data_IF_641800763435
#
_entry.id   IF_641800763435
#
_cell.length_a   1.000
_cell.length_b   1.000
_cell.length_c   1.000
_cell.angle_alpha   90.00
_cell.angle_beta   90.00
_cell.angle_gamma   90.00
#
_symmetry.space_group_name_H-M   'P 1'
#
loop_
_entity.id
_entity.type
_entity.pdbx_description
1 polymer ?
2 non-polymer ?
3 non-polymer ?
4 non-polymer ?
5 water ?
#
# COMPACT_ATOMS: atom_id res chain seq x y z
N UNK A 20 2.58 -9.76 14.91
CA UNK A 20 1.91 -9.43 13.62
C UNK A 20 2.12 -10.57 12.62
N UNK A 21 1.36 -11.65 12.81
CA UNK A 21 1.46 -12.81 11.93
C UNK A 21 0.12 -13.31 11.39
N UNK A 22 -1.01 -12.94 11.98
CA UNK A 22 -2.32 -13.34 11.44
C UNK A 22 -3.19 -12.15 11.10
N UNK A 23 -4.04 -12.34 10.10
CA UNK A 23 -4.98 -11.32 9.66
C UNK A 23 -6.40 -11.70 10.08
N UNK A 24 -7.09 -10.77 10.74
CA UNK A 24 -8.47 -10.92 11.15
C UNK A 24 -9.34 -9.90 10.44
N UNK A 25 -10.63 -10.19 10.34
CA UNK A 25 -11.60 -9.21 9.86
C UNK A 25 -11.57 -8.00 10.77
N UNK A 26 -11.37 -6.83 10.18
CA UNK A 26 -11.33 -5.59 10.92
C UNK A 26 -12.63 -5.27 11.66
N UNK A 27 -13.75 -5.66 11.08
CA UNK A 27 -15.06 -5.31 11.63
C UNK A 27 -15.51 -6.21 12.81
N UNK A 28 -15.00 -7.43 12.88
CA UNK A 28 -15.47 -8.36 13.90
C UNK A 28 -14.44 -9.27 14.54
N UNK A 29 -13.24 -9.40 13.97
CA UNK A 29 -12.22 -10.28 14.54
C UNK A 29 -12.12 -11.70 14.04
N UNK A 30 -13.02 -12.10 13.14
CA UNK A 30 -12.95 -13.41 12.51
C UNK A 30 -11.54 -13.68 11.98
N UNK A 31 -10.97 -14.85 12.28
CA UNK A 31 -9.66 -15.24 11.73
C UNK A 31 -9.80 -15.46 10.21
N UNK A 32 -8.95 -14.81 9.40
CA UNK A 32 -9.05 -14.90 7.93
C UNK A 32 -7.81 -15.47 7.24
N UNK A 33 -6.62 -14.94 7.53
CA UNK A 33 -5.41 -15.46 6.89
C UNK A 33 -4.14 -15.22 7.72
N UNK A 34 -2.98 -15.45 7.11
CA UNK A 34 -1.71 -15.37 7.81
C UNK A 34 -0.69 -14.73 6.89
N UNK A 35 0.26 -14.00 7.48
CA UNK A 35 1.33 -13.37 6.71
C UNK A 35 2.12 -14.42 5.91
N UNK A 36 2.31 -15.60 6.51
CA UNK A 36 3.01 -16.70 5.86
C UNK A 36 2.34 -17.22 4.59
N UNK A 37 1.06 -16.88 4.41
CA UNK A 37 0.29 -17.32 3.25
C UNK A 37 0.19 -16.27 2.14
N UNK A 38 0.91 -15.16 2.28
CA UNK A 38 0.97 -14.15 1.21
C UNK A 38 1.57 -14.76 -0.05
N UNK A 39 1.03 -14.35 -1.20
CA UNK A 39 1.36 -14.93 -2.49
C UNK A 39 1.81 -13.85 -3.48
N UNK A 40 3.09 -13.84 -3.86
CA UNK A 40 3.53 -12.89 -4.89
C UNK A 40 3.06 -13.26 -6.31
N UNK A 41 1.86 -12.82 -6.66
CA UNK A 41 1.31 -12.97 -8.02
C UNK A 41 1.95 -11.93 -8.93
N UNK A 42 2.69 -12.39 -9.94
CA UNK A 42 3.38 -11.49 -10.86
C UNK A 42 4.51 -10.71 -10.21
N UNK A 43 5.10 -11.26 -9.15
CA UNK A 43 6.24 -10.63 -8.47
C UNK A 43 5.91 -9.74 -7.28
N UNK A 44 4.63 -9.59 -6.96
CA UNK A 44 4.20 -8.73 -5.84
C UNK A 44 2.87 -9.24 -5.28
N UNK A 45 2.80 -9.38 -3.96
CA UNK A 45 1.54 -9.79 -3.33
C UNK A 45 0.52 -8.65 -3.32
N UNK A 46 0.98 -7.42 -3.52
CA UNK A 46 0.12 -6.23 -3.53
C UNK A 46 -0.21 -5.75 -4.95
N UNK A 47 -1.50 -5.66 -5.24
CA UNK A 47 -2.00 -5.16 -6.52
C UNK A 47 -3.06 -4.10 -6.26
N UNK A 48 -2.90 -2.93 -6.87
CA UNK A 48 -3.90 -1.86 -6.72
C UNK A 48 -4.74 -1.78 -7.98
N UNK A 49 -6.06 -1.84 -7.80
CA UNK A 49 -6.99 -2.04 -8.90
C UNK A 49 -8.24 -1.20 -8.69
N UNK A 50 -8.99 -0.97 -9.76
CA UNK A 50 -10.28 -0.28 -9.70
C UNK A 50 -11.37 -1.13 -10.29
N UNK A 51 -12.57 -1.02 -9.73
CA UNK A 51 -13.74 -1.63 -10.33
C UNK A 51 -14.49 -0.66 -11.26
N UNK A 52 -15.52 -1.14 -11.97
CA UNK A 52 -16.25 -0.27 -12.91
C UNK A 52 -16.92 0.97 -12.26
N UNK A 53 -17.16 0.92 -10.95
CA UNK A 53 -17.68 2.07 -10.20
C UNK A 53 -16.58 3.02 -9.71
N UNK A 54 -15.33 2.79 -10.13
CA UNK A 54 -14.22 3.70 -9.84
C UNK A 54 -13.62 3.53 -8.46
N UNK A 55 -14.09 2.55 -7.69
CA UNK A 55 -13.54 2.30 -6.37
C UNK A 55 -12.16 1.68 -6.52
N UNK A 56 -11.21 2.21 -5.76
CA UNK A 56 -9.85 1.68 -5.71
C UNK A 56 -9.73 0.65 -4.58
N UNK A 57 -9.03 -0.44 -4.84
CA UNK A 57 -8.79 -1.46 -3.81
C UNK A 57 -7.31 -1.79 -3.78
N UNK A 58 -6.73 -1.80 -2.58
CA UNK A 58 -5.38 -2.30 -2.39
C UNK A 58 -5.53 -3.78 -2.04
N UNK A 59 -5.27 -4.63 -3.02
CA UNK A 59 -5.50 -6.06 -2.88
C UNK A 59 -4.20 -6.78 -2.52
N UNK A 60 -4.25 -7.57 -1.46
CA UNK A 60 -3.16 -8.47 -1.09
C UNK A 60 -3.56 -9.89 -1.49
N UNK A 61 -2.70 -10.56 -2.24
CA UNK A 61 -2.98 -11.93 -2.68
C UNK A 61 -2.46 -12.92 -1.66
N UNK A 62 -3.29 -13.89 -1.33
CA UNK A 62 -2.95 -14.96 -0.40
C UNK A 62 -3.21 -16.29 -1.10
N UNK A 63 -2.33 -17.26 -0.85
CA UNK A 63 -2.55 -18.60 -1.36
C UNK A 63 -3.74 -19.27 -0.66
N UNK A 64 -4.02 -18.84 0.57
CA UNK A 64 -4.96 -19.49 1.42
C UNK A 64 -5.64 -18.49 2.35
N UNK A 65 -6.89 -18.79 2.69
CA UNK A 65 -7.66 -18.02 3.67
C UNK A 65 -8.75 -18.91 4.22
N UNK A 66 -9.31 -18.49 5.33
CA UNK A 66 -10.35 -19.21 6.05
C UNK A 66 -11.35 -18.21 6.61
N UNK A 67 -12.46 -18.72 7.12
CA UNK A 67 -13.46 -17.90 7.78
C UNK A 67 -14.23 -16.98 6.87
N UNK A 68 -14.15 -17.22 5.56
CA UNK A 68 -14.88 -16.46 4.57
C UNK A 68 -16.11 -17.23 4.19
N UNK A 69 -17.02 -16.55 3.50
CA UNK A 69 -18.15 -17.18 2.82
C UNK A 69 -18.08 -16.73 1.37
N UNK A 70 -17.92 -17.70 0.47
CA UNK A 70 -17.80 -17.42 -0.96
C UNK A 70 -19.18 -17.44 -1.58
N UNK A 71 -19.52 -16.34 -2.27
CA UNK A 71 -20.89 -16.08 -2.70
C UNK A 71 -21.13 -16.41 -4.17
N UNK A 72 -22.15 -17.23 -4.43
CA UNK A 72 -22.59 -17.50 -5.79
C UNK A 72 -21.59 -18.34 -6.58
N UNK A 73 -21.64 -18.21 -7.90
CA UNK A 73 -20.78 -18.97 -8.79
C UNK A 73 -19.80 -18.02 -9.48
N UNK A 74 -18.67 -18.54 -9.97
CA UNK A 74 -17.64 -17.66 -10.51
C UNK A 74 -18.04 -16.88 -11.77
N UNK A 75 -17.39 -15.74 -11.97
CA UNK A 75 -17.56 -14.92 -13.15
C UNK A 75 -16.20 -14.43 -13.64
N UNK A 76 -16.03 -14.35 -14.95
CA UNK A 76 -14.81 -13.75 -15.54
C UNK A 76 -14.93 -12.25 -15.82
N UNK A 77 -16.13 -11.70 -15.66
CA UNK A 77 -16.40 -10.31 -16.04
C UNK A 77 -15.55 -9.33 -15.23
N UNK A 78 -14.81 -8.47 -15.94
CA UNK A 78 -13.94 -7.45 -15.32
C UNK A 78 -12.81 -8.00 -14.44
N UNK A 79 -12.44 -9.27 -14.61
CA UNK A 79 -11.42 -9.84 -13.73
C UNK A 79 -10.09 -9.10 -13.82
N UNK A 80 -9.51 -8.79 -12.65
CA UNK A 80 -8.22 -8.11 -12.56
C UNK A 80 -7.04 -9.03 -12.82
N UNK A 81 -7.26 -10.34 -12.81
CA UNK A 81 -6.18 -11.30 -12.94
C UNK A 81 -6.48 -12.20 -14.12
N UNK A 82 -5.62 -12.15 -15.13
CA UNK A 82 -5.87 -12.84 -16.39
C UNK A 82 -6.02 -14.33 -16.20
N UNK A 83 -7.06 -14.89 -16.78
CA UNK A 83 -7.29 -16.33 -16.73
C UNK A 83 -8.08 -16.80 -15.53
N UNK A 84 -8.39 -15.89 -14.59
CA UNK A 84 -9.14 -16.24 -13.37
C UNK A 84 -10.55 -15.69 -13.37
N UNK A 85 -11.44 -16.52 -12.85
CA UNK A 85 -12.81 -16.17 -12.58
C UNK A 85 -12.96 -15.92 -11.09
N UNK A 86 -13.86 -15.01 -10.71
CA UNK A 86 -13.94 -14.59 -9.31
C UNK A 86 -15.29 -14.86 -8.69
N UNK A 87 -15.27 -15.05 -7.36
CA UNK A 87 -16.46 -15.04 -6.53
C UNK A 87 -16.20 -14.08 -5.39
N UNK A 88 -17.24 -13.35 -5.00
CA UNK A 88 -17.16 -12.44 -3.85
C UNK A 88 -16.89 -13.25 -2.58
N UNK A 89 -15.96 -12.76 -1.77
CA UNK A 89 -15.64 -13.35 -0.48
C UNK A 89 -16.07 -12.40 0.63
N UNK A 90 -17.07 -12.79 1.40
CA UNK A 90 -17.49 -12.06 2.58
C UNK A 90 -16.84 -12.66 3.82
N UNK A 91 -16.67 -11.84 4.84
CA UNK A 91 -16.40 -12.38 6.17
C UNK A 91 -17.54 -13.34 6.49
N UNK A 92 -17.20 -14.58 6.86
CA UNK A 92 -18.21 -15.58 7.20
C UNK A 92 -18.96 -15.30 8.49
N UNK A 93 -18.40 -14.44 9.33
CA UNK A 93 -19.00 -14.08 10.59
C UNK A 93 -19.92 -12.86 10.44
N UNK A 94 -19.36 -11.74 9.98
CA UNK A 94 -20.11 -10.47 9.97
C UNK A 94 -20.66 -10.03 8.61
N UNK A 95 -20.22 -10.66 7.53
CA UNK A 95 -20.70 -10.33 6.19
C UNK A 95 -19.96 -9.19 5.50
N UNK A 96 -18.94 -8.64 6.16
CA UNK A 96 -18.12 -7.60 5.55
C UNK A 96 -17.49 -8.09 4.24
N UNK A 97 -17.52 -7.27 3.20
CA UNK A 97 -16.88 -7.65 1.96
C UNK A 97 -15.36 -7.56 2.09
N UNK A 98 -14.71 -8.72 2.17
CA UNK A 98 -13.25 -8.77 2.41
C UNK A 98 -12.42 -8.93 1.14
N UNK A 99 -13.04 -9.38 0.06
CA UNK A 99 -12.34 -9.52 -1.20
C UNK A 99 -12.98 -10.51 -2.13
N UNK A 100 -12.14 -11.32 -2.78
CA UNK A 100 -12.59 -12.26 -3.81
C UNK A 100 -11.77 -13.54 -3.77
N UNK A 101 -12.41 -14.65 -4.14
CA UNK A 101 -11.71 -15.89 -4.42
C UNK A 101 -11.59 -16.04 -5.93
N UNK A 102 -10.39 -16.36 -6.38
CA UNK A 102 -10.11 -16.54 -7.79
C UNK A 102 -9.88 -18.02 -8.08
N UNK A 103 -10.42 -18.50 -9.19
CA UNK A 103 -10.29 -19.89 -9.59
C UNK A 103 -10.32 -20.02 -11.10
N UNK A 104 -10.19 -21.26 -11.58
CA UNK A 104 -10.26 -21.54 -13.01
C UNK A 104 -9.03 -21.14 -13.81
N UNK A 105 -7.97 -20.73 -13.13
CA UNK A 105 -6.75 -20.26 -13.78
C UNK A 105 -5.66 -21.30 -13.77
N UNK A 106 -4.40 -20.84 -13.83
CA UNK A 106 -3.24 -21.74 -13.90
C UNK A 106 -2.06 -21.21 -13.05
N UNK A 107 -1.47 -22.11 -12.27
CA UNK A 107 -0.24 -21.86 -11.51
C UNK A 107 -0.25 -20.52 -10.75
N UNK A 108 -1.07 -20.41 -9.70
CA UNK A 108 -1.95 -21.45 -9.16
C UNK A 108 -3.33 -21.47 -9.81
N UNK A 109 -4.06 -22.57 -9.66
CA UNK A 109 -5.43 -22.63 -10.17
C UNK A 109 -6.34 -21.66 -9.43
N UNK A 110 -6.08 -21.50 -8.12
CA UNK A 110 -6.91 -20.66 -7.26
C UNK A 110 -6.07 -19.81 -6.31
N UNK A 111 -6.62 -18.69 -5.87
CA UNK A 111 -6.02 -17.89 -4.77
C UNK A 111 -7.05 -16.91 -4.24
N UNK A 112 -6.71 -16.18 -3.18
CA UNK A 112 -7.58 -15.15 -2.63
C UNK A 112 -6.98 -13.76 -2.81
N UNK A 113 -7.82 -12.82 -3.19
CA UNK A 113 -7.41 -11.42 -3.25
C UNK A 113 -8.22 -10.68 -2.21
N UNK A 114 -7.55 -10.24 -1.15
CA UNK A 114 -8.21 -9.63 -0.01
C UNK A 114 -7.84 -8.15 0.10
N UNK A 115 -8.83 -7.35 0.51
CA UNK A 115 -8.67 -5.90 0.59
C UNK A 115 -7.94 -5.56 1.88
N UNK A 116 -6.71 -5.05 1.72
CA UNK A 116 -5.79 -4.88 2.86
C UNK A 116 -6.38 -4.11 4.03
N UNK A 117 -7.07 -3.00 3.76
CA UNK A 117 -7.54 -2.14 4.85
C UNK A 117 -8.81 -2.65 5.51
N UNK A 118 -9.33 -3.78 5.06
CA UNK A 118 -10.46 -4.43 5.71
C UNK A 118 -10.04 -5.55 6.65
N UNK A 119 -8.73 -5.73 6.81
CA UNK A 119 -8.14 -6.71 7.71
C UNK A 119 -7.37 -5.99 8.81
N UNK A 120 -7.23 -6.66 9.96
CA UNK A 120 -6.37 -6.23 11.04
C UNK A 120 -5.30 -7.29 11.27
N UNK A 121 -4.05 -6.86 11.41
CA UNK A 121 -2.92 -7.77 11.60
C UNK A 121 -2.49 -7.80 13.07
N UNK A 122 -2.12 -8.99 13.55
CA UNK A 122 -1.78 -9.15 14.95
C UNK A 122 -1.20 -10.51 15.28
N UNK A 123 -0.97 -10.76 16.57
CA UNK A 123 -0.33 -12.01 17.01
C UNK A 123 -1.22 -13.24 16.83
N UNK A 124 -0.61 -14.40 16.63
CA UNK A 124 -1.35 -15.66 16.43
C UNK A 124 -2.01 -16.15 17.72
N UNK B 21 1.82 20.04 6.35
CA UNK B 21 0.87 19.95 7.49
C UNK B 21 1.50 19.24 8.69
N UNK B 22 0.88 19.43 9.87
CA UNK B 22 1.32 18.82 11.10
C UNK B 22 0.18 18.05 11.75
N UNK B 23 0.56 17.14 12.64
CA UNK B 23 -0.38 16.37 13.42
C UNK B 23 -0.27 16.83 14.86
N UNK B 24 -1.39 17.26 15.40
CA UNK B 24 -1.47 17.71 16.79
C UNK B 24 -2.23 16.68 17.59
N UNK B 25 -1.95 16.63 18.88
CA UNK B 25 -2.77 15.86 19.80
C UNK B 25 -4.20 16.36 19.73
N UNK B 26 -5.14 15.46 19.49
CA UNK B 26 -6.55 15.83 19.34
C UNK B 26 -7.13 16.38 20.63
N UNK B 27 -6.66 15.89 21.77
CA UNK B 27 -7.20 16.31 23.07
C UNK B 27 -6.76 17.72 23.47
N UNK B 28 -5.47 18.06 23.32
CA UNK B 28 -4.96 19.35 23.84
C UNK B 28 -4.30 20.29 22.80
N UNK B 29 -4.05 19.80 21.59
CA UNK B 29 -3.46 20.65 20.54
C UNK B 29 -1.94 20.69 20.42
N UNK B 30 -1.22 20.05 21.33
CA UNK B 30 0.23 20.06 21.22
C UNK B 30 0.70 19.43 19.92
N UNK B 31 1.67 20.08 19.27
CA UNK B 31 2.22 19.57 18.02
C UNK B 31 2.98 18.28 18.33
N UNK B 32 2.74 17.24 17.53
CA UNK B 32 3.31 15.92 17.79
C UNK B 32 4.19 15.43 16.63
N UNK B 33 3.69 15.51 15.41
CA UNK B 33 4.50 15.07 14.30
C UNK B 33 4.10 15.82 13.02
N UNK B 34 4.69 15.42 11.91
CA UNK B 34 4.55 16.16 10.66
C UNK B 34 4.32 15.18 9.54
N UNK B 35 3.53 15.59 8.55
CA UNK B 35 3.32 14.75 7.39
C UNK B 35 4.64 14.41 6.67
N UNK B 36 5.60 15.34 6.68
CA UNK B 36 6.92 15.10 6.10
C UNK B 36 7.61 13.87 6.71
N UNK B 37 7.23 13.52 7.93
CA UNK B 37 7.84 12.42 8.67
C UNK B 37 7.11 11.09 8.53
N UNK B 38 6.04 11.05 7.75
CA UNK B 38 5.35 9.78 7.52
C UNK B 38 6.34 8.77 6.97
N UNK B 39 6.24 7.55 7.47
CA UNK B 39 7.20 6.48 7.21
C UNK B 39 6.47 5.24 6.73
N UNK B 40 6.65 4.86 5.45
CA UNK B 40 5.94 3.66 4.96
C UNK B 40 6.60 2.34 5.38
N UNK B 41 6.47 1.96 6.65
CA UNK B 41 7.02 0.69 7.15
C UNK B 41 6.32 -0.48 6.47
N UNK B 42 7.07 -1.37 5.86
CA UNK B 42 6.50 -2.52 5.16
C UNK B 42 5.59 -2.15 3.99
N UNK B 43 5.85 -1.01 3.37
CA UNK B 43 5.12 -0.57 2.18
C UNK B 43 3.89 0.30 2.41
N UNK B 44 3.63 0.67 3.67
CA UNK B 44 2.45 1.46 4.00
C UNK B 44 2.65 2.19 5.32
N UNK B 45 2.29 3.47 5.36
CA UNK B 45 2.35 4.19 6.62
C UNK B 45 1.17 3.84 7.54
N UNK B 46 0.04 3.39 6.98
CA UNK B 46 -1.09 2.90 7.78
C UNK B 46 -1.03 1.40 8.04
N UNK B 47 -1.22 1.03 9.29
CA UNK B 47 -1.27 -0.34 9.75
C UNK B 47 -2.46 -0.51 10.67
N UNK B 48 -3.45 -1.30 10.25
CA UNK B 48 -4.54 -1.68 11.13
C UNK B 48 -4.12 -2.95 11.83
N UNK B 49 -4.13 -2.90 13.16
CA UNK B 49 -3.54 -3.95 13.99
C UNK B 49 -4.42 -4.30 15.18
N UNK B 50 -4.23 -5.48 15.74
CA UNK B 50 -4.90 -5.85 16.98
C UNK B 50 -3.89 -6.34 18.02
N UNK B 51 -4.21 -6.14 19.29
CA UNK B 51 -3.35 -6.59 20.36
C UNK B 51 -3.83 -7.91 20.97
N UNK B 52 -3.11 -8.48 21.95
CA UNK B 52 -3.54 -9.75 22.51
C UNK B 52 -4.90 -9.72 23.24
N UNK B 53 -5.32 -8.54 23.69
CA UNK B 53 -6.63 -8.38 24.34
C UNK B 53 -7.76 -8.25 23.30
N UNK B 54 -7.38 -8.18 22.02
CA UNK B 54 -8.34 -8.11 20.94
C UNK B 54 -8.77 -6.70 20.58
N UNK B 55 -8.08 -5.69 21.12
CA UNK B 55 -8.38 -4.31 20.78
C UNK B 55 -7.79 -4.00 19.40
N UNK B 56 -8.52 -3.26 18.58
CA UNK B 56 -8.06 -2.92 17.23
C UNK B 56 -7.65 -1.45 17.15
N UNK B 57 -6.50 -1.19 16.53
CA UNK B 57 -6.00 0.17 16.35
C UNK B 57 -5.62 0.43 14.90
N UNK B 58 -5.78 1.69 14.48
CA UNK B 58 -5.30 2.11 13.17
C UNK B 58 -4.13 3.03 13.40
N UNK B 59 -2.94 2.53 13.10
CA UNK B 59 -1.68 3.17 13.44
C UNK B 59 -1.03 3.75 12.19
N UNK B 60 -0.55 4.99 12.29
CA UNK B 60 0.26 5.61 11.25
C UNK B 60 1.69 5.75 11.73
N UNK B 61 2.65 5.36 10.89
CA UNK B 61 4.06 5.37 11.27
C UNK B 61 4.74 6.69 10.90
N UNK B 62 5.52 7.22 11.83
CA UNK B 62 6.27 8.45 11.65
C UNK B 62 7.72 8.24 12.09
N UNK B 63 8.65 8.88 11.39
CA UNK B 63 10.08 8.70 11.65
C UNK B 63 10.50 9.37 12.95
N UNK B 64 9.89 10.51 13.23
CA UNK B 64 10.17 11.29 14.44
C UNK B 64 8.87 11.83 14.97
N UNK B 65 8.94 12.28 16.21
CA UNK B 65 7.83 12.95 16.83
C UNK B 65 8.40 13.79 17.95
N UNK B 66 7.57 14.68 18.46
CA UNK B 66 7.95 15.51 19.59
C UNK B 66 6.75 15.69 20.50
N UNK B 67 7.00 16.16 21.71
CA UNK B 67 5.93 16.49 22.63
C UNK B 67 5.29 15.28 23.30
N UNK B 68 5.80 14.08 23.06
CA UNK B 68 5.32 12.90 23.73
C UNK B 68 6.11 12.62 25.02
N UNK B 69 5.57 11.72 25.83
CA UNK B 69 6.28 11.18 26.99
C UNK B 69 6.18 9.67 26.88
N UNK B 70 7.35 9.01 26.77
CA UNK B 70 7.42 7.56 26.69
C UNK B 70 7.51 6.96 28.09
N UNK B 71 6.72 5.92 28.34
CA UNK B 71 6.54 5.34 29.66
C UNK B 71 7.03 3.89 29.66
N UNK B 72 7.81 3.53 30.67
CA UNK B 72 8.25 2.15 30.86
C UNK B 72 9.53 1.79 30.12
N UNK B 73 10.00 0.57 30.35
CA UNK B 73 11.18 0.03 29.68
C UNK B 73 10.71 -0.58 28.37
N UNK B 74 11.57 -0.56 27.33
CA UNK B 74 11.12 -1.17 26.08
C UNK B 74 10.81 -2.66 26.23
N UNK B 75 9.85 -3.15 25.45
CA UNK B 75 9.45 -4.55 25.47
C UNK B 75 9.40 -5.11 24.05
N UNK B 76 9.86 -6.35 23.89
CA UNK B 76 9.76 -7.06 22.61
C UNK B 76 8.47 -7.84 22.43
N UNK B 77 7.71 -8.01 23.50
CA UNK B 77 6.51 -8.86 23.48
C UNK B 77 5.42 -8.34 22.54
N UNK B 78 4.96 -9.20 21.64
CA UNK B 78 3.84 -8.92 20.76
C UNK B 78 4.05 -7.68 19.90
N UNK B 79 5.28 -7.33 19.60
CA UNK B 79 5.53 -6.15 18.79
C UNK B 79 4.88 -6.32 17.41
N UNK B 80 4.22 -5.28 16.93
CA UNK B 80 3.62 -5.29 15.60
C UNK B 80 4.69 -5.16 14.52
N UNK B 81 5.92 -4.78 14.89
CA UNK B 81 6.98 -4.57 13.93
C UNK B 81 8.19 -5.41 14.31
N UNK B 82 8.44 -6.45 13.49
CA UNK B 82 9.47 -7.43 13.76
C UNK B 82 10.83 -6.76 13.90
N UNK B 83 11.58 -7.14 14.93
CA UNK B 83 12.90 -6.57 15.21
C UNK B 83 12.90 -5.28 16.03
N UNK B 84 11.72 -4.83 16.44
CA UNK B 84 11.60 -3.61 17.24
C UNK B 84 10.98 -3.88 18.61
N UNK B 85 11.51 -3.23 19.63
CA UNK B 85 10.89 -3.19 20.95
C UNK B 85 10.03 -1.95 21.04
N UNK B 86 9.00 -1.97 21.88
CA UNK B 86 8.06 -0.85 21.97
C UNK B 86 7.96 -0.27 23.37
N UNK B 87 7.58 1.00 23.41
CA UNK B 87 7.25 1.69 24.66
C UNK B 87 6.01 2.51 24.40
N UNK B 88 5.13 2.59 25.39
CA UNK B 88 3.90 3.36 25.25
C UNK B 88 4.21 4.86 25.14
N UNK B 89 3.51 5.54 24.25
CA UNK B 89 3.71 6.99 24.04
C UNK B 89 2.45 7.76 24.42
N UNK B 90 2.57 8.60 25.45
CA UNK B 90 1.51 9.55 25.82
C UNK B 90 1.82 10.95 25.33
N UNK B 91 0.79 11.76 25.10
CA UNK B 91 1.01 13.20 24.96
C UNK B 91 1.66 13.71 26.24
N UNK B 92 2.79 14.40 26.10
CA UNK B 92 3.52 14.93 27.24
C UNK B 92 2.76 16.02 27.98
N UNK B 93 1.87 16.70 27.26
CA UNK B 93 1.11 17.82 27.81
C UNK B 93 -0.16 17.39 28.55
N UNK B 94 -0.97 16.52 27.94
CA UNK B 94 -2.27 16.16 28.52
C UNK B 94 -2.42 14.70 28.95
N UNK B 95 -1.47 13.84 28.58
CA UNK B 95 -1.54 12.42 28.95
C UNK B 95 -2.31 11.49 28.01
N UNK B 96 -2.92 12.03 26.95
CA UNK B 96 -3.63 11.19 25.97
C UNK B 96 -2.72 10.10 25.43
N UNK B 97 -3.22 8.86 25.35
CA UNK B 97 -2.44 7.77 24.77
C UNK B 97 -2.42 7.89 23.25
N UNK B 98 -1.29 8.33 22.70
CA UNK B 98 -1.21 8.62 21.28
C UNK B 98 -0.59 7.49 20.45
N UNK B 99 0.06 6.53 21.08
CA UNK B 99 0.63 5.39 20.37
C UNK B 99 1.81 4.76 21.09
N UNK B 100 2.84 4.43 20.30
CA UNK B 100 4.01 3.69 20.78
C UNK B 100 5.27 4.19 20.06
N UNK B 101 6.39 4.10 20.77
CA UNK B 101 7.71 4.30 20.16
C UNK B 101 8.37 2.95 19.97
N UNK B 102 9.07 2.80 18.85
CA UNK B 102 9.71 1.55 18.50
C UNK B 102 11.20 1.81 18.40
N UNK B 103 11.99 0.87 18.91
CA UNK B 103 13.44 1.02 18.90
C UNK B 103 14.16 -0.31 18.76
N UNK B 104 15.48 -0.25 18.57
CA UNK B 104 16.32 -1.44 18.59
C UNK B 104 16.49 -2.14 17.24
N UNK B 105 15.78 -1.70 16.21
CA UNK B 105 15.96 -2.23 14.87
C UNK B 105 17.10 -1.52 14.16
N UNK B 106 17.11 -1.62 12.84
CA UNK B 106 18.06 -0.87 12.01
C UNK B 106 17.36 -0.44 10.72
N UNK B 107 17.60 0.80 10.31
CA UNK B 107 16.98 1.37 9.11
C UNK B 107 15.45 1.30 9.16
N UNK B 108 14.81 2.14 10.00
CA UNK B 108 15.41 3.07 10.95
C UNK B 108 15.60 2.45 12.33
N UNK B 109 16.51 2.99 13.13
CA UNK B 109 16.75 2.45 14.47
C UNK B 109 15.54 2.70 15.35
N UNK B 110 14.87 3.84 15.15
CA UNK B 110 13.69 4.18 15.90
C UNK B 110 12.59 4.81 15.04
N UNK B 111 11.34 4.64 15.44
CA UNK B 111 10.20 5.32 14.80
C UNK B 111 8.99 5.26 15.74
N UNK B 112 7.92 5.95 15.35
CA UNK B 112 6.70 5.99 16.13
C UNK B 112 5.53 5.40 15.36
N UNK B 113 4.67 4.68 16.08
CA UNK B 113 3.38 4.24 15.56
C UNK B 113 2.32 5.00 16.34
N UNK B 114 1.67 5.96 15.69
CA UNK B 114 0.70 6.82 16.36
C UNK B 114 -0.72 6.51 15.91
N UNK B 115 -1.66 6.62 16.84
CA UNK B 115 -3.05 6.29 16.59
C UNK B 115 -3.71 7.46 15.84
N UNK B 116 -4.03 7.24 14.57
CA UNK B 116 -4.52 8.30 13.69
C UNK B 116 -5.72 9.03 14.27
N UNK B 117 -6.66 8.26 14.84
CA UNK B 117 -7.89 8.82 15.42
C UNK B 117 -7.63 9.78 16.59
N UNK B 118 -6.47 9.69 17.23
CA UNK B 118 -6.13 10.52 18.39
C UNK B 118 -5.31 11.75 18.01
N UNK B 119 -5.08 11.94 16.73
CA UNK B 119 -4.37 13.07 16.22
C UNK B 119 -5.30 13.94 15.39
N UNK B 120 -4.90 15.20 15.22
CA UNK B 120 -5.63 16.13 14.36
C UNK B 120 -4.65 16.76 13.39
N UNK B 121 -4.88 16.53 12.10
CA UNK B 121 -4.04 17.10 11.06
C UNK B 121 -4.50 18.50 10.70
N UNK B 122 -3.55 19.41 10.53
CA UNK B 122 -3.84 20.78 10.14
C UNK B 122 -2.60 21.52 9.69
N UNK B 123 -2.76 22.77 9.23
CA UNK B 123 -1.62 23.54 8.74
C UNK B 123 -0.61 23.87 9.83
N UNK B 124 0.65 23.99 9.43
CA UNK B 124 1.71 24.52 10.30
C UNK B 124 1.56 26.03 10.43
N UNK C 19 -10.86 -5.70 -17.14
CA UNK C 19 -10.51 -5.44 -15.71
C UNK C 19 -9.25 -4.61 -15.52
N UNK C 20 -8.27 -4.78 -16.41
CA UNK C 20 -6.99 -4.06 -16.33
C UNK C 20 -6.62 -3.40 -17.67
N UNK C 21 -7.55 -2.64 -18.24
CA UNK C 21 -7.40 -1.99 -19.55
C UNK C 21 -6.92 -0.52 -19.46
N UNK C 22 -7.30 0.18 -18.39
CA UNK C 22 -6.90 1.58 -18.16
C UNK C 22 -5.92 1.65 -16.99
N UNK C 23 -4.89 2.48 -17.12
CA UNK C 23 -3.90 2.69 -16.05
C UNK C 23 -4.09 4.06 -15.44
N UNK C 24 -4.15 4.09 -14.11
CA UNK C 24 -4.39 5.31 -13.36
C UNK C 24 -3.34 5.49 -12.30
N UNK C 25 -3.22 6.72 -11.82
CA UNK C 25 -2.36 7.01 -10.67
C UNK C 25 -2.87 6.21 -9.45
N UNK C 26 -1.95 5.47 -8.83
CA UNK C 26 -2.27 4.64 -7.67
C UNK C 26 -2.75 5.45 -6.46
N UNK C 27 -2.20 6.65 -6.33
CA UNK C 27 -2.50 7.51 -5.17
C UNK C 27 -3.85 8.22 -5.24
N UNK C 28 -4.22 8.72 -6.42
CA UNK C 28 -5.45 9.52 -6.56
C UNK C 28 -6.41 9.05 -7.65
N UNK C 29 -5.97 8.20 -8.58
CA UNK C 29 -6.86 7.66 -9.60
C UNK C 29 -6.95 8.44 -10.91
N UNK C 30 -6.15 9.49 -11.03
CA UNK C 30 -6.01 10.24 -12.29
C UNK C 30 -5.79 9.27 -13.45
N UNK C 31 -6.51 9.46 -14.54
CA UNK C 31 -6.33 8.65 -15.75
C UNK C 31 -5.01 9.00 -16.41
N UNK C 32 -4.21 7.98 -16.71
CA UNK C 32 -2.86 8.20 -17.25
C UNK C 32 -2.68 7.57 -18.65
N UNK C 33 -2.93 6.28 -18.78
CA UNK C 33 -2.76 5.63 -20.10
C UNK C 33 -3.66 4.41 -20.24
N UNK C 34 -3.39 3.58 -21.24
CA UNK C 34 -4.23 2.39 -21.46
C UNK C 34 -3.46 1.29 -22.14
N UNK C 35 -3.98 0.07 -21.99
CA UNK C 35 -3.34 -1.13 -22.52
C UNK C 35 -3.08 -0.99 -24.02
N UNK C 36 -4.04 -0.40 -24.74
CA UNK C 36 -3.92 -0.17 -26.19
C UNK C 36 -2.68 0.64 -26.60
N UNK C 37 -2.19 1.49 -25.70
CA UNK C 37 -1.02 2.34 -25.98
C UNK C 37 0.30 1.73 -25.49
N UNK C 38 0.26 0.51 -24.95
CA UNK C 38 1.50 -0.17 -24.54
C UNK C 38 2.41 -0.38 -25.75
N UNK C 39 3.72 -0.26 -25.52
CA UNK C 39 4.72 -0.31 -26.57
C UNK C 39 5.55 -1.58 -26.46
N UNK C 46 6.37 -5.13 -19.96
CA UNK C 46 6.85 -4.92 -18.60
C UNK C 46 8.36 -5.18 -18.48
N UNK C 47 9.15 -4.11 -18.37
CA UNK C 47 10.61 -4.20 -18.30
C UNK C 47 11.11 -4.20 -16.86
N UNK C 48 11.86 -5.23 -16.49
CA UNK C 48 12.52 -5.28 -15.18
C UNK C 48 13.87 -4.56 -15.28
N UNK C 49 13.99 -3.44 -14.59
CA UNK C 49 15.20 -2.59 -14.64
C UNK C 49 15.68 -2.25 -13.23
N UNK C 50 16.94 -1.81 -13.14
CA UNK C 50 17.58 -1.53 -11.85
C UNK C 50 18.07 -0.09 -11.81
N UNK C 51 17.77 0.62 -10.72
CA UNK C 51 18.26 1.99 -10.56
C UNK C 51 19.76 1.94 -10.20
N UNK C 52 20.44 3.10 -10.15
CA UNK C 52 21.87 3.07 -9.88
C UNK C 52 22.26 2.40 -8.55
N UNK C 53 21.34 2.43 -7.57
CA UNK C 53 21.59 1.79 -6.27
C UNK C 53 21.31 0.28 -6.26
N UNK C 54 20.88 -0.27 -7.40
CA UNK C 54 20.62 -1.71 -7.53
C UNK C 54 19.22 -2.12 -7.15
N UNK C 55 18.32 -1.15 -6.99
CA UNK C 55 16.94 -1.41 -6.61
C UNK C 55 16.08 -1.69 -7.84
N UNK C 56 15.27 -2.75 -7.77
CA UNK C 56 14.45 -3.19 -8.91
C UNK C 56 13.25 -2.28 -9.16
N UNK C 57 13.02 -1.97 -10.44
CA UNK C 57 11.82 -1.33 -10.91
C UNK C 57 11.21 -2.14 -12.06
N UNK C 58 9.88 -2.21 -12.09
CA UNK C 58 9.15 -2.79 -13.22
C UNK C 58 8.47 -1.65 -13.95
N UNK C 59 8.82 -1.47 -15.22
CA UNK C 59 8.40 -0.32 -16.01
C UNK C 59 7.57 -0.77 -17.22
N UNK C 60 6.41 -0.13 -17.38
CA UNK C 60 5.58 -0.26 -18.59
C UNK C 60 5.95 0.88 -19.53
N UNK C 61 6.11 0.59 -20.81
CA UNK C 61 6.34 1.64 -21.81
C UNK C 61 5.07 1.89 -22.63
N UNK C 62 4.68 3.15 -22.74
CA UNK C 62 3.48 3.58 -23.45
C UNK C 62 3.85 4.58 -24.54
N UNK C 63 3.19 4.47 -25.68
CA UNK C 63 3.40 5.43 -26.77
C UNK C 63 2.73 6.77 -26.44
N UNK C 64 1.65 6.72 -25.65
CA UNK C 64 0.87 7.90 -25.33
C UNK C 64 0.45 7.88 -23.87
N UNK C 65 0.25 9.06 -23.30
CA UNK C 65 -0.23 9.20 -21.94
C UNK C 65 -0.84 10.60 -21.75
N UNK C 66 -1.61 10.74 -20.68
CA UNK C 66 -2.26 12.00 -20.37
C UNK C 66 -2.21 12.22 -18.87
N UNK C 67 -2.58 13.42 -18.45
CA UNK C 67 -2.74 13.72 -17.04
C UNK C 67 -1.45 13.78 -16.23
N UNK C 68 -0.31 13.78 -16.91
CA UNK C 68 0.98 13.91 -16.24
C UNK C 68 1.43 15.36 -16.29
N UNK C 69 2.48 15.64 -15.52
CA UNK C 69 3.15 16.91 -15.58
C UNK C 69 4.64 16.60 -15.69
N UNK C 70 5.27 17.08 -16.76
CA UNK C 70 6.67 16.79 -17.03
C UNK C 70 7.52 17.92 -16.46
N UNK C 71 8.52 17.56 -15.67
CA UNK C 71 9.28 18.53 -14.86
C UNK C 71 10.73 18.68 -15.34
N UNK C 72 11.19 19.92 -15.46
CA UNK C 72 12.61 20.19 -15.71
C UNK C 72 13.11 19.83 -17.09
N UNK C 73 14.43 19.98 -17.27
CA UNK C 73 15.08 19.67 -18.55
C UNK C 73 15.38 18.17 -18.66
N UNK C 74 15.57 17.66 -19.89
CA UNK C 74 15.86 16.23 -20.07
C UNK C 74 17.25 15.85 -19.58
N UNK C 75 17.42 14.59 -19.18
CA UNK C 75 18.73 14.06 -18.79
C UNK C 75 18.99 12.68 -19.39
N UNK C 76 20.24 12.42 -19.76
CA UNK C 76 20.65 11.11 -20.28
C UNK C 76 21.27 10.19 -19.24
N UNK C 77 21.40 10.67 -18.00
CA UNK C 77 22.11 9.94 -16.95
C UNK C 77 21.45 8.60 -16.60
N UNK C 78 22.22 7.52 -16.69
CA UNK C 78 21.74 6.17 -16.36
C UNK C 78 20.44 5.77 -17.07
N UNK C 79 20.20 6.30 -18.26
CA UNK C 79 18.95 6.00 -18.97
C UNK C 79 18.86 4.49 -19.23
N UNK C 80 17.70 3.91 -18.91
CA UNK C 80 17.48 2.47 -19.09
C UNK C 80 17.29 2.08 -20.55
N UNK C 81 16.99 3.06 -21.40
CA UNK C 81 16.71 2.80 -22.81
C UNK C 81 17.74 3.50 -23.69
N UNK C 82 18.44 2.72 -24.50
CA UNK C 82 19.58 3.23 -25.25
C UNK C 82 19.11 4.29 -26.25
N UNK C 83 19.76 5.45 -26.19
CA UNK C 83 19.48 6.55 -27.12
C UNK C 83 18.39 7.51 -26.67
N UNK C 84 17.87 7.33 -25.46
CA UNK C 84 16.79 8.17 -24.95
C UNK C 84 17.23 8.95 -23.72
N UNK C 85 16.85 10.23 -23.67
CA UNK C 85 16.96 11.05 -22.46
C UNK C 85 15.62 11.05 -21.73
N UNK C 86 15.64 11.22 -20.41
CA UNK C 86 14.43 11.16 -19.60
C UNK C 86 14.09 12.50 -18.93
N UNK C 87 12.80 12.67 -18.67
CA UNK C 87 12.27 13.80 -17.92
C UNK C 87 11.28 13.24 -16.90
N UNK C 88 11.29 13.77 -15.68
CA UNK C 88 10.42 13.28 -14.61
C UNK C 88 8.96 13.53 -14.97
N UNK C 89 8.12 12.52 -14.78
CA UNK C 89 6.69 12.61 -15.02
C UNK C 89 5.93 12.42 -13.71
N UNK C 90 5.27 13.49 -13.28
CA UNK C 90 4.45 13.47 -12.09
C UNK C 90 2.99 13.33 -12.49
N UNK C 91 2.18 12.77 -11.60
CA UNK C 91 0.73 12.85 -11.74
C UNK C 91 0.33 14.34 -11.68
N UNK C 92 -0.43 14.78 -12.68
CA UNK C 92 -0.86 16.17 -12.78
C UNK C 92 -1.88 16.56 -11.72
N UNK C 93 -2.52 15.55 -11.13
CA UNK C 93 -3.58 15.77 -10.16
C UNK C 93 -3.06 15.83 -8.72
N UNK C 94 -2.20 14.88 -8.34
CA UNK C 94 -1.73 14.79 -6.94
C UNK C 94 -0.22 14.99 -6.76
N UNK C 95 0.55 14.96 -7.84
CA UNK C 95 1.99 15.19 -7.76
C UNK C 95 2.85 13.94 -7.54
N UNK C 96 2.22 12.78 -7.44
CA UNK C 96 2.96 11.51 -7.27
C UNK C 96 3.91 11.26 -8.45
N UNK C 97 5.12 10.78 -8.15
CA UNK C 97 6.09 10.49 -9.21
C UNK C 97 5.72 9.15 -9.85
N UNK C 98 5.23 9.19 -11.09
CA UNK C 98 4.75 7.97 -11.76
C UNK C 98 5.76 7.34 -12.70
N UNK C 99 6.73 8.14 -13.16
CA UNK C 99 7.74 7.62 -14.07
C UNK C 99 8.45 8.71 -14.82
N UNK C 100 8.70 8.46 -16.10
CA UNK C 100 9.50 9.37 -16.94
C UNK C 100 8.98 9.43 -18.36
N UNK C 101 9.21 10.57 -18.99
CA UNK C 101 9.01 10.74 -20.43
C UNK C 101 10.38 10.61 -21.09
N UNK C 102 10.47 9.76 -22.10
CA UNK C 102 11.72 9.56 -22.84
C UNK C 102 11.66 10.20 -24.22
N UNK C 103 12.80 10.76 -24.67
CA UNK C 103 12.88 11.37 -26.00
C UNK C 103 14.30 11.37 -26.56
N UNK C 104 14.41 11.71 -27.83
CA UNK C 104 15.72 11.83 -28.50
C UNK C 104 16.08 10.69 -29.44
N UNK C 105 15.46 9.53 -29.25
CA UNK C 105 15.71 8.38 -30.10
C UNK C 105 14.87 8.40 -31.37
N UNK C 106 14.64 7.23 -31.94
CA UNK C 106 13.80 7.08 -33.13
C UNK C 106 13.19 5.68 -33.19
N UNK C 107 11.98 5.60 -33.73
CA UNK C 107 11.22 4.36 -33.78
C UNK C 107 11.09 3.72 -32.38
N UNK C 108 10.40 4.41 -31.46
CA UNK C 108 9.75 5.72 -31.58
C UNK C 108 10.62 6.90 -31.13
N UNK C 109 10.25 8.10 -31.58
CA UNK C 109 10.87 9.35 -31.14
C UNK C 109 10.79 9.48 -29.63
N UNK C 110 9.59 9.28 -29.10
CA UNK C 110 9.28 9.50 -27.70
C UNK C 110 8.40 8.37 -27.16
N UNK C 111 8.41 8.21 -25.84
CA UNK C 111 7.48 7.32 -25.14
C UNK C 111 7.48 7.65 -23.65
N UNK C 112 6.55 7.04 -22.91
CA UNK C 112 6.48 7.20 -21.47
C UNK C 112 6.86 5.87 -20.82
N UNK C 113 7.76 5.92 -19.85
CA UNK C 113 8.14 4.75 -19.05
C UNK C 113 7.61 4.92 -17.66
N UNK C 114 6.56 4.19 -17.31
CA UNK C 114 5.88 4.38 -16.03
C UNK C 114 6.05 3.20 -15.09
N UNK C 115 6.17 3.53 -13.81
CA UNK C 115 6.48 2.54 -12.77
C UNK C 115 5.22 1.74 -12.42
N UNK C 116 5.26 0.42 -12.60
CA UNK C 116 4.11 -0.45 -12.35
C UNK C 116 3.46 -0.23 -10.99
N UNK C 117 4.28 -0.18 -9.94
CA UNK C 117 3.76 -0.11 -8.58
C UNK C 117 3.39 1.31 -8.13
N UNK C 118 3.43 2.27 -9.06
CA UNK C 118 2.88 3.61 -8.86
C UNK C 118 1.54 3.76 -9.59
N UNK C 119 1.10 2.69 -10.25
CA UNK C 119 -0.13 2.71 -11.03
C UNK C 119 -1.14 1.71 -10.48
N UNK C 120 -2.38 1.92 -10.88
CA UNK C 120 -3.43 0.96 -10.62
C UNK C 120 -4.16 0.70 -11.93
N UNK C 121 -4.69 -0.50 -12.06
CA UNK C 121 -5.34 -0.94 -13.30
C UNK C 121 -6.84 -1.07 -13.13
N UNK C 122 -7.60 -0.64 -14.13
CA UNK C 122 -9.06 -0.73 -14.10
C UNK C 122 -9.68 -0.98 -15.47
N UNK C 123 -10.99 -1.25 -15.50
CA UNK C 123 -11.68 -1.51 -16.75
C UNK C 123 -11.84 -0.24 -17.59
N UNK C 124 -12.10 -0.42 -18.89
CA UNK C 124 -12.34 0.70 -19.80
C UNK C 124 -13.56 1.49 -19.37
X LIG D 1 -16.11 -9.83 9.99
X LIG E 1 -13.96 -5.29 -11.06
X LIG E 1 -13.78 -6.32 -10.43
X LIG E 1 -12.67 -7.21 -10.76
X LIG E 1 -12.40 -8.44 -10.03
X LIG E 1 -11.45 -9.14 -10.34
X LIG E 1 -13.34 -8.79 -8.89
X LIG E 1 -14.74 -8.25 -9.18
X LIG E 1 -14.67 -6.73 -9.25
X LIG E 1 -16.00 -6.11 -9.32
X LIG E 1 -20.16 -4.12 -10.22
X LIG E 1 -19.24 -4.99 -10.80
X LIG E 1 -18.09 -5.29 -10.08
X LIG E 1 -17.83 -4.71 -8.84
X LIG E 1 -16.77 -6.94 -11.59
X LIG E 1 -15.90 -4.84 -7.13
X LIG E 1 -18.73 -3.81 -8.28
X LIG E 1 -19.92 -3.53 -8.97
X LIG E 1 -16.47 -5.08 -8.40
X LIG E 1 -16.89 -6.05 -10.49
X LIG F 1 -2.32 16.32 24.41
X LIG G 1 0.13 -5.54 20.93
X LIG G 1 0.87 -4.58 20.92
X LIG G 1 1.87 -4.42 19.87
X LIG G 1 2.78 -3.29 19.80
X LIG G 1 3.57 -3.23 18.88
X LIG G 1 2.67 -2.24 20.90
X LIG G 1 2.23 -2.91 22.19
X LIG G 1 0.82 -3.47 21.98
X LIG G 1 0.21 -3.98 23.19
X LIG G 1 -1.45 -6.28 26.93
X LIG G 1 -0.38 -6.30 26.03
X LIG G 1 -0.34 -5.33 25.03
X LIG G 1 -1.34 -4.38 24.90
X LIG G 1 1.83 -5.86 23.69
X LIG G 1 -1.81 -2.41 23.23
X LIG G 1 -2.43 -4.36 25.76
X LIG G 1 -2.47 -5.32 26.80
X LIG G 1 -1.11 -3.59 23.67
X LIG G 1 0.58 -5.21 23.88
X LIG H 1 -2.24 11.13 -8.64
X LIG I 1 19.58 9.11 -12.54
X LIG I 1 15.72 7.65 -14.31
X LIG I 1 16.05 5.91 -16.03
X LIG I 1 17.31 5.75 -14.00
X LIG I 1 15.01 6.74 -15.32
X LIG I 1 17.45 7.93 -12.69
X LIG I 1 15.58 6.25 -12.27
X LIG I 1 15.90 5.60 -17.19
X LIG I 1 18.09 5.02 -13.40
X LIG I 1 17.12 5.55 -15.31
X LIG I 1 16.55 6.86 -13.29
X LIG I 1 16.22 5.49 -11.13
X LIG I 1 16.94 8.82 -11.74
X LIG I 1 17.72 9.83 -11.19
X LIG I 1 19.05 9.97 -11.59
X LIG I 1 19.79 10.96 -11.04
X LIG I 1 18.79 8.10 -13.09
#
# INVERSE_FOLDING_TARGET
>A
AMPLDAGGQNSTQMVLAPGASIFRCRQCGQTISRRDWLLPMGGDHEHVVFNPAGMIFRVWCFSLAQGLRLIGAPSGEFSWFKGYDWTIALCGQCGSHLGWHYEGGSQPQTFFGLIKDRLAEGPAD
>B
AMPLDAGGQNSTQMVLAPGASIFRCRQCGQTISRRDWLLPMGGDHEHVVFNPAGMIFRVWCFSLAQGLRLIGAPSGEFSWFKGYDWTIALCGQCGSHLGWHYEGGSQPQTFFGLIKDRLAEGPAD
>C
AMPLDAGGQNSTQMVLAPGASIFRCRQCGQTISRRDWLLPMGGDHEHVVFNPAGMIFRVWCFSLAQGLRLIGAPSGEFSWFKGYDWTIALCGQCGSHLGWHYEGGSQPQTFFGLIKDRLAEGPAD
>D hetero
1 ZN ZN
>E hetero
1 EF2 O01 C02 N03 C04 O05 C06 C07 C08 N09 C11 C12 C13 C14 O16 O18 C19 C20 C3 C4
>F hetero
1 ZN ZN
>G hetero
1 EF2 O01 C02 N03 C04 O05 C06 C07 C08 N09 C11 C12 C13 C14 O16 O18 C19 C20 C3 C4
>H hetero
1 ZN ZN
>I hetero
1 9UQ C12 C2 C7 C6 C5 C4 C3 O2 O1 N1 C1 C8 C9 C11 C13 N2 C10
#
